data_IF_825649842144
#
_entry.id   IF_825649842144
#
_cell.length_a   1.000
_cell.length_b   1.000
_cell.length_c   1.000
_cell.angle_alpha   90.00
_cell.angle_beta   90.00
_cell.angle_gamma   90.00
#
_symmetry.space_group_name_H-M   'P 1'
#
loop_
_entity.id
_entity.type
_entity.pdbx_description
1 polymer ?
#
# COMPACT_ATOMS: atom_id res chain seq x y z
N UNK A 1 15.57 8.47 28.60
CA UNK A 1 14.76 8.85 27.69
C UNK A 1 15.10 7.74 26.29
N UNK A 2 14.03 7.20 25.82
CA UNK A 2 14.49 6.32 24.55
C UNK A 2 14.23 7.78 23.22
N UNK A 3 15.06 7.35 22.67
CA UNK A 3 15.50 7.87 21.45
C UNK A 3 14.10 7.67 20.86
N UNK A 4 13.02 8.85 20.59
CA UNK A 4 12.25 8.04 19.53
C UNK A 4 12.85 7.94 17.89
N UNK A 5 12.96 6.83 17.61
CA UNK A 5 13.07 6.54 16.28
C UNK A 5 11.99 7.35 15.56
N UNK A 6 12.18 7.98 14.23
CA UNK A 6 11.73 9.03 13.49
C UNK A 6 11.24 7.80 12.56
N UNK A 7 9.79 7.78 12.58
CA UNK A 7 9.61 6.86 10.91
C UNK A 7 8.86 8.33 10.57
N UNK A 8 9.20 7.65 8.87
CA UNK A 8 8.44 8.43 8.17
C UNK A 8 7.48 7.75 7.38
N UNK A 9 6.03 8.50 7.12
CA UNK A 9 4.96 7.76 6.19
C UNK A 9 6.20 7.73 5.20
N UNK A 10 5.91 6.77 4.39
CA UNK A 10 6.75 5.89 3.14
C UNK A 10 5.42 5.91 1.93
N UNK A 11 4.42 5.69 2.56
CA UNK A 11 3.22 5.53 1.74
C UNK A 11 1.78 6.13 2.17
N UNK A 12 0.58 6.65 1.16
CA UNK A 12 -0.15 6.72 1.26
C UNK A 12 -1.56 5.70 0.63
N UNK A 13 -2.38 5.12 0.83
CA UNK A 13 -3.36 4.47 0.39
C UNK A 13 -4.90 4.64 0.42
N UNK A 14 -5.33 4.43 -1.41
CA UNK A 14 -6.83 4.59 -1.33
C UNK A 14 -6.99 3.68 -1.79
N UNK A 15 -8.00 3.47 -1.46
CA UNK A 15 -9.25 2.38 -1.77
C UNK A 15 -10.27 2.84 -2.99
N UNK A 16 -9.86 1.98 -4.52
CA UNK A 16 -10.75 2.78 -5.35
C UNK A 16 -11.88 2.01 -6.31
N UNK A 17 -12.53 2.47 -7.50
CA UNK A 17 -13.66 1.78 -7.89
C UNK A 17 -12.60 1.03 -9.67
N UNK A 18 -11.75 1.55 -9.62
CA UNK A 18 -10.83 1.81 -10.66
C UNK A 18 -9.38 2.44 -10.53
N UNK A 19 -8.40 1.18 -10.90
CA UNK A 19 -7.12 1.57 -10.25
C UNK A 19 -6.49 2.46 -11.65
N UNK A 20 -6.95 1.99 -12.91
CA UNK A 20 -6.15 2.52 -14.09
C UNK A 20 -6.94 3.92 -13.90
N UNK A 21 -8.14 3.75 -13.86
CA UNK A 21 -8.86 5.52 -13.98
C UNK A 21 -8.17 6.67 -12.47
N UNK A 22 -7.98 5.61 -11.57
CA UNK A 22 -6.89 6.71 -10.31
C UNK A 22 -5.77 7.39 -10.83
N UNK A 23 -5.04 6.46 -11.58
CA UNK A 23 -3.60 6.48 -11.66
C UNK A 23 -3.76 7.57 -12.91
N UNK A 24 -4.51 7.64 -13.70
CA UNK A 24 -5.01 8.66 -14.96
C UNK A 24 -5.43 9.52 -14.31
N UNK A 25 -6.37 10.02 -12.87
CA UNK A 25 -6.77 11.22 -12.62
C UNK A 25 -5.51 11.67 -12.10
N UNK A 26 -4.84 10.88 -10.92
CA UNK A 26 -3.67 11.53 -10.04
C UNK A 26 -2.41 12.08 -11.38
N UNK A 27 -2.40 11.26 -12.11
CA UNK A 27 -1.15 11.62 -13.21
C UNK A 27 -1.45 13.19 -13.52
N UNK A 28 -3.10 13.17 -14.21
CA UNK A 28 -3.50 14.77 -14.72
C UNK A 28 -3.86 15.64 -13.89
N UNK A 29 -4.01 15.27 -12.33
CA UNK A 29 -4.38 16.75 -11.83
C UNK A 29 -3.15 17.15 -10.78
N UNK A 30 -2.15 16.02 -10.52
CA UNK A 30 -0.56 16.52 -9.53
C UNK A 30 0.13 15.85 -10.18
N UNK A 31 0.65 15.51 -11.25
CA UNK A 31 2.02 14.97 -12.12
C UNK A 31 2.09 13.80 -11.23
N UNK A 32 1.43 12.91 -10.42
CA UNK A 32 1.06 11.81 -10.11
C UNK A 32 2.01 10.92 -10.98
N UNK A 33 2.69 9.55 -10.34
CA UNK A 33 3.55 8.83 -11.23
C UNK A 33 4.48 8.77 -11.78
N UNK A 34 5.11 7.84 -12.88
CA UNK A 34 4.58 6.77 -13.31
C UNK A 34 3.88 5.79 -12.60
N UNK A 35 2.91 5.62 -12.50
CA UNK A 35 2.04 4.02 -11.80
C UNK A 35 2.37 2.33 -12.18
N UNK A 36 2.72 1.98 -11.79
CA UNK A 36 3.15 0.53 -11.95
C UNK A 36 1.90 0.06 -11.17
N UNK A 37 1.48 -1.11 -12.39
CA UNK A 37 -0.21 -1.39 -11.84
C UNK A 37 0.14 -3.25 -11.72
N UNK A 38 -0.11 -3.33 -10.61
CA UNK A 38 -0.23 -5.38 -10.81
C UNK A 38 -1.88 -5.72 -10.30
N UNK A 39 -2.20 -6.35 -11.61
CA UNK A 39 -3.58 -6.53 -11.29
C UNK A 39 -3.71 -8.16 -11.01
N UNK A 40 -4.55 -8.40 -10.33
CA UNK A 40 -5.38 -9.51 -9.70
C UNK A 40 -3.99 -10.19 -8.76
N UNK A 41 -3.24 -9.28 -8.06
CA UNK A 41 -2.24 -9.76 -7.13
C UNK A 41 -2.20 -10.74 -6.10
N UNK A 42 -1.28 -11.98 -5.99
CA UNK A 42 -1.12 -12.99 -5.87
C UNK A 42 -0.55 -13.23 -4.43
N UNK A 43 -0.61 -13.45 -3.09
CA UNK A 43 -0.38 -13.50 -2.09
C UNK A 43 -0.22 -14.71 -1.39
N UNK A 44 1.08 -15.42 -0.81
CA UNK A 44 1.31 -16.52 -0.38
C UNK A 44 0.33 -16.65 0.55
N UNK A 45 0.38 -15.76 1.82
CA UNK A 45 -0.53 -15.81 2.36
C UNK A 45 -1.62 -14.09 2.62
N UNK A 46 -2.91 -14.40 2.48
CA UNK A 46 -3.85 -13.37 3.13
C UNK A 46 -4.91 -13.54 5.06
N UNK A 47 -4.27 -13.74 5.41
CA UNK A 47 -4.93 -13.66 7.23
C UNK A 47 -5.48 -12.34 7.86
N UNK A 48 -6.37 -12.17 6.83
CA UNK A 48 -7.42 -11.43 7.37
C UNK A 48 -8.37 -11.95 9.32
N UNK A 49 -7.89 -10.89 10.05
CA UNK A 49 -8.30 -11.16 11.42
C UNK A 49 -8.34 -12.82 12.44
N UNK A 50 -6.91 -13.39 11.69
CA UNK A 50 -6.98 -14.80 12.08
C UNK A 50 -7.27 -15.89 10.59
N UNK A 51 -7.79 -15.86 9.61
CA UNK A 51 -8.78 -16.41 8.47
C UNK A 51 -7.56 -16.02 7.74
N UNK A 52 -7.52 -17.02 7.02
CA UNK A 52 -6.84 -17.14 5.18
C UNK A 52 -7.58 -16.57 4.55
N UNK A 53 -7.52 -15.77 3.73
CA UNK A 53 -8.56 -15.18 2.47
C UNK A 53 -8.03 -15.05 1.20
N UNK A 54 -8.50 -15.44 0.10
CA UNK A 54 -8.19 -15.35 -0.72
C UNK A 54 -8.52 -13.92 -1.60
N UNK A 55 -8.65 -12.65 -1.45
CA UNK A 55 -8.84 -11.40 -1.97
C UNK A 55 -8.63 -11.28 -3.21
N UNK A 56 -9.31 -11.31 -4.35
CA UNK A 56 -8.49 -10.42 -5.62
C UNK A 56 -8.43 -8.81 -5.71
N UNK A 57 -7.45 -8.78 -5.74
CA UNK A 57 -6.84 -7.28 -5.58
C UNK A 57 -6.15 -7.07 -6.98
N UNK A 58 -6.39 -5.59 -7.29
CA UNK A 58 -5.35 -4.80 -8.06
C UNK A 58 -4.83 -3.46 -7.17
N UNK A 59 -3.35 -3.66 -7.72
CA UNK A 59 -2.42 -2.47 -7.07
C UNK A 59 -2.19 -1.38 -8.24
N UNK A 60 -1.80 -0.51 -7.69
CA UNK A 60 -1.49 0.57 -8.59
C UNK A 60 -0.34 1.38 -7.51
N UNK A 61 0.62 1.48 -7.94
CA UNK A 61 1.48 2.08 -7.01
C UNK A 61 2.45 3.09 -7.54
N UNK A 62 2.76 4.36 -7.65
CA UNK A 62 3.54 5.74 -8.20
C UNK A 62 3.75 6.35 -6.72
N UNK A 63 4.26 7.68 -7.43
CA UNK A 63 5.13 8.80 -6.34
C UNK A 63 4.20 9.60 -6.53
N UNK A 64 4.09 11.18 -5.41
CA UNK A 64 3.80 12.15 -5.53
C UNK A 64 4.98 13.00 -4.63
N UNK A 65 5.67 13.79 -5.14
CA UNK A 65 6.71 14.32 -4.84
C UNK A 65 7.73 13.05 -3.71
N UNK A 66 7.94 13.16 -2.59
CA UNK A 66 8.44 12.11 -2.21
C UNK A 66 8.03 11.10 -1.44
N UNK A 67 6.41 10.82 -1.32
CA UNK A 67 5.17 10.04 -1.14
C UNK A 67 4.41 9.53 -2.12
N UNK A 68 5.26 8.24 -1.65
CA UNK A 68 4.71 6.98 -2.52
C UNK A 68 2.77 6.41 -2.25
N UNK A 69 2.08 7.03 -3.74
CA UNK A 69 0.88 6.96 -3.38
C UNK A 69 0.59 5.28 -3.98
N UNK A 70 -0.64 4.95 -3.26
CA UNK A 70 -0.86 3.29 -3.76
C UNK A 70 -2.79 3.43 -3.85
N UNK A 71 -3.02 3.08 -4.76
CA UNK A 71 -4.40 2.75 -5.28
C UNK A 71 -5.08 0.75 -5.10
N UNK A 72 -5.91 0.77 -4.60
CA UNK A 72 -6.30 -0.58 -4.27
C UNK A 72 -7.81 -0.63 -4.72
N UNK A 73 -8.00 -1.66 -5.45
CA UNK A 73 -8.82 -2.26 -6.34
C UNK A 73 -9.32 -3.68 -5.64
N UNK A 74 -10.58 -4.06 -5.15
CA UNK A 74 -11.03 -5.70 -4.91
C UNK A 74 -12.39 -5.53 -5.82
N UNK A 75 -11.76 -6.52 -6.40
CA UNK A 75 -12.86 -7.82 -7.64
C UNK A 75 -13.66 -8.09 -6.75
N UNK A 76 -13.77 -8.50 -6.26
CA UNK A 76 -14.89 -9.95 -5.19
C UNK A 76 -14.67 -9.14 -3.90
N UNK A 77 -16.19 -9.77 -3.30
CA UNK A 77 -16.70 -9.41 -1.58
C UNK A 77 -16.01 -10.20 -0.80
N UNK A 78 -14.29 -10.81 -0.83
CA UNK A 78 -13.94 -11.54 0.28
C UNK A 78 -13.71 -10.77 0.98
N UNK A 79 -14.29 -11.11 2.22
CA UNK A 79 -13.94 -10.53 4.19
C UNK A 79 -12.51 -9.84 3.74
N UNK A 80 -12.08 -8.71 3.75
CA UNK A 80 -10.83 -8.12 3.87
C UNK A 80 -10.55 -6.81 4.64
N UNK A 81 -9.26 -6.17 5.29
CA UNK A 81 -9.50 -4.93 5.55
C UNK A 81 -9.94 -3.36 4.98
N UNK A 82 -9.95 -3.82 3.26
CA UNK A 82 -10.71 -2.70 2.48
C UNK A 82 -12.26 -2.86 2.62
N UNK A 83 -12.53 -4.02 2.94
CA UNK A 83 -13.65 -4.08 3.15
C UNK A 83 -14.33 -3.88 4.89
N UNK A 84 -13.50 -3.35 5.30
CA UNK A 84 -13.81 -3.11 7.10
C UNK A 84 -14.35 -1.48 6.72
N UNK A 85 -13.77 -0.99 5.74
CA UNK A 85 -14.29 0.59 5.38
C UNK A 85 -14.94 0.75 4.11
N UNK A 86 -14.68 0.20 3.38
CA UNK A 86 -15.56 0.75 1.87
C UNK A 86 -16.61 -0.36 1.64
N UNK A 87 -17.93 -0.01 1.14
CA UNK A 87 -18.61 -0.67 0.81
C UNK A 87 -18.52 -0.85 -0.66
N UNK A 88 -19.87 -1.39 -1.42
CA UNK A 88 -19.77 -1.03 -2.91
C UNK A 88 -20.01 0.06 -3.50
N UNK A 89 -18.96 0.76 -4.24
CA UNK A 89 -18.98 1.98 -5.60
C UNK A 89 -18.26 3.18 -4.03
N UNK A 90 -18.02 3.00 -3.05
CA UNK A 90 -17.26 3.46 -2.26
C UNK A 90 -15.72 4.09 -2.32
N UNK A 91 -15.04 4.74 -2.51
CA UNK A 91 -13.97 5.11 -1.91
C UNK A 91 -13.27 6.20 -0.97
N UNK A 92 -12.28 5.99 -0.74
CA UNK A 92 -11.28 7.18 0.02
C UNK A 92 -9.99 6.22 0.35
N UNK A 93 -9.18 7.07 1.32
CA UNK A 93 -8.06 7.02 2.17
C UNK A 93 -8.22 5.63 3.23
N UNK A 94 -7.40 4.89 2.82
CA UNK A 94 -7.52 3.18 3.33
C UNK A 94 -6.20 3.20 4.49
N UNK A 95 -5.00 3.70 4.12
CA UNK A 95 -3.89 3.53 5.18
C UNK A 95 -2.91 4.05 5.10
N UNK A 96 -1.68 4.50 5.37
CA UNK A 96 -0.39 5.12 5.94
C UNK A 96 0.48 3.68 6.34
N UNK A 97 1.90 3.98 5.02
CA UNK A 97 2.78 3.10 5.49
C UNK A 97 3.97 3.65 6.41
N UNK A 98 4.17 2.06 7.18
CA UNK A 98 6.02 2.70 7.80
C UNK A 98 6.34 1.88 7.38
N UNK A 99 7.64 1.75 6.49
CA UNK A 99 9.00 1.05 6.12
C UNK A 99 9.57 0.99 7.51
N UNK A 100 9.88 -0.62 7.47
CA UNK A 100 10.51 -0.75 9.11
C UNK A 100 11.60 -2.11 8.89
N UNK A 101 12.53 -1.59 9.95
CA UNK A 101 13.88 -2.89 9.10
C UNK A 101 14.07 -3.37 10.66
N UNK A 102 13.22 -3.79 11.34
CA UNK A 102 12.85 -4.73 12.56
C UNK A 102 11.57 -4.90 12.67
N UNK A 103 10.98 -5.69 11.51
CA UNK A 103 9.52 -5.80 11.24
C UNK A 103 8.68 -6.52 13.12
N UNK A 104 9.37 -7.84 13.90
CA UNK A 104 8.93 -8.16 14.38
C UNK A 104 9.03 -7.48 15.33
N UNK A 105 10.05 -6.57 15.88
CA UNK A 105 10.35 -5.38 17.12
C UNK A 105 8.82 -4.51 16.55
N UNK A 106 8.65 -3.78 15.95
CA UNK A 106 7.66 -2.87 15.73
C UNK A 106 6.19 -3.61 15.73
N UNK A 107 6.13 -5.01 15.47
CA UNK A 107 4.19 -5.56 15.36
C UNK A 107 4.47 -5.52 17.09
N UNK A 108 5.53 -6.23 17.70
CA UNK A 108 5.88 -6.15 19.65
C UNK A 108 5.22 -4.83 19.98
N UNK A 109 5.46 -3.99 19.69
CA UNK A 109 5.53 -2.71 19.84
C UNK A 109 4.01 -2.06 19.94
N UNK A 110 3.25 -2.37 18.63
CA UNK A 110 2.30 -2.02 18.17
C UNK A 110 1.27 -2.81 19.12
N UNK A 111 1.00 -4.07 19.27
CA UNK A 111 0.27 -4.90 20.20
C UNK A 111 0.68 -4.43 21.79
N UNK A 112 1.89 -3.80 22.08
CA UNK A 112 1.92 -3.00 23.69
C UNK A 112 1.09 -1.79 23.44
N UNK A 113 0.93 -1.15 22.50
CA UNK A 113 -0.01 -0.49 22.42
C UNK A 113 -1.18 0.03 21.92
N UNK A 114 -1.44 -1.36 22.28
CA UNK A 114 -3.08 -2.27 22.43
C UNK A 114 -3.56 -1.79 21.06
N UNK A 115 -3.06 -2.05 20.09
CA UNK A 115 -3.75 -1.68 18.21
C UNK A 115 -3.88 -3.18 17.87
N UNK A 116 -4.73 -3.23 17.49
CA UNK A 116 -5.27 -4.31 17.10
C UNK A 116 -4.82 -5.01 15.69
N UNK A 117 -4.18 -6.17 15.57
CA UNK A 117 -3.92 -6.54 14.57
C UNK A 117 -4.70 -6.98 13.44
N UNK A 118 -4.74 -6.62 12.06
CA UNK A 118 -6.19 -6.92 11.31
C UNK A 118 -5.60 -7.56 10.05
N UNK A 119 -4.79 -7.27 9.58
CA UNK A 119 -4.58 -8.12 8.74
C UNK A 119 -3.14 -8.68 8.64
N UNK A 120 -2.09 -9.54 7.96
CA UNK A 120 -0.60 -9.60 7.49
C UNK A 120 -1.12 -10.34 6.30
N UNK A 121 0.09 -10.35 5.20
CA UNK A 121 0.10 -10.74 4.13
C UNK A 121 1.43 -10.89 3.79
N UNK A 122 2.11 -11.71 2.99
CA UNK A 122 3.23 -12.29 2.32
C UNK A 122 3.00 -12.60 1.27
N UNK A 123 3.87 -11.93 0.36
CA UNK A 123 3.52 -12.03 -1.09
C UNK A 123 5.30 -11.69 -1.34
N UNK A 124 6.22 -12.25 -2.72
CA UNK A 124 7.28 -11.88 -3.28
C UNK A 124 8.03 -11.86 -2.41
N UNK A 125 8.49 -12.37 -1.33
CA UNK A 125 9.58 -12.79 0.08
C UNK A 125 9.17 -11.26 0.75
N UNK A 126 8.43 -10.54 0.84
CA UNK A 126 7.96 -9.66 1.70
C UNK A 126 6.76 -9.93 2.91
N UNK A 127 7.14 -9.31 4.38
CA UNK A 127 6.05 -9.30 5.40
C UNK A 127 5.37 -8.06 4.70
N UNK A 128 4.40 -8.03 5.12
CA UNK A 128 3.30 -6.56 5.58
C UNK A 128 2.36 -7.32 6.67
N UNK A 129 1.93 -6.37 7.15
CA UNK A 129 0.63 -6.23 8.15
C UNK A 129 0.00 -4.82 8.50
N UNK A 130 -1.25 -5.38 8.80
CA UNK A 130 -1.99 -3.90 8.89
C UNK A 130 -2.67 -3.71 10.62
N UNK A 131 -2.70 -3.05 10.66
CA UNK A 131 -3.28 -2.23 12.81
C UNK A 131 -4.07 -1.37 12.74
N UNK A 132 -5.14 -1.87 13.09
CA UNK A 132 -6.42 -1.03 13.13
C UNK A 132 -6.47 0.15 13.72
N UNK A 133 -5.57 1.32 13.25
CA UNK A 133 -5.80 2.54 13.29
C UNK A 133 -6.63 3.92 13.47
N UNK A 134 -7.88 2.98 12.86
CA UNK A 134 -8.79 3.79 12.37
C UNK A 134 -9.39 5.37 13.52
N UNK A 135 -9.10 4.74 15.03
CA UNK A 135 -9.55 5.90 15.96
C UNK A 135 -8.35 7.07 16.25
N UNK A 136 -7.09 6.70 15.13
CA UNK A 136 -5.94 7.81 15.71
C UNK A 136 -5.70 8.30 14.14
N UNK A 137 -5.73 7.69 12.94
CA UNK A 137 -5.44 8.43 11.79
C UNK A 137 -6.59 7.99 10.50
N UNK A 138 -7.89 7.83 10.98
CA UNK A 138 -9.05 7.05 10.14
C UNK A 138 -8.71 6.09 9.03
N UNK A 139 -7.58 5.65 9.23
CA UNK A 139 -7.32 4.80 8.10
C UNK A 139 -6.49 3.26 8.81
N UNK A 140 -6.18 2.56 8.49
CA UNK A 140 -5.04 1.48 9.06
C UNK A 140 -3.53 2.03 9.15
N UNK A 141 -2.89 1.39 9.45
CA UNK A 141 -1.61 1.61 9.42
C UNK A 141 -0.94 -0.10 9.20
N UNK A 142 0.01 0.24 8.20
CA UNK A 142 0.75 -0.67 7.48
C UNK A 142 2.15 -0.75 8.41
N UNK A 143 2.43 -1.72 8.69
CA UNK A 143 4.19 -1.77 8.62
C UNK A 143 4.15 -2.55 7.46
N UNK A 144 5.55 -2.39 6.88
CA UNK A 144 6.25 -2.98 5.78
C UNK A 144 7.52 -3.30 5.68
N UNK A 145 7.84 -4.68 5.53
CA UNK A 145 9.60 -5.11 5.89
C UNK A 145 10.25 -4.32 4.54
N UNK A 146 11.51 -4.18 4.48
CA UNK A 146 12.08 -3.26 4.15
C UNK A 146 13.44 -4.06 3.50
N UNK A 147 13.13 -5.47 2.87
CA UNK A 147 14.01 -6.61 1.88
C UNK A 147 14.56 -5.62 0.49
N UNK A 148 16.35 -5.74 0.70
CA UNK A 148 16.51 -5.06 -0.37
C UNK A 148 16.36 -4.80 -1.67
N UNK A 149 15.51 -5.72 -2.35
CA UNK A 149 14.76 -6.06 -4.04
C UNK A 149 13.62 -4.95 -3.85
N UNK A 150 12.70 -5.11 -2.85
CA UNK A 150 11.75 -3.69 -2.94
C UNK A 150 12.12 -2.52 -2.74
N UNK A 151 13.48 -2.30 -1.70
CA UNK A 151 14.25 -1.00 -1.48
C UNK A 151 14.24 -0.54 -2.94
N UNK A 152 15.29 -1.33 -3.35
CA UNK A 152 15.76 -0.83 -5.13
C UNK A 152 14.67 -0.83 -6.14
N UNK A 153 12.95 -1.64 -5.83
CA UNK A 153 12.04 -1.51 -6.48
C UNK A 153 11.76 -0.26 -6.68
N UNK A 154 11.33 0.26 -5.17
CA UNK A 154 10.85 1.70 -4.87
C UNK A 154 11.70 3.01 -5.36
N UNK A 155 12.97 2.55 -5.33
CA UNK A 155 14.16 3.91 -5.61
C UNK A 155 14.17 3.56 -7.13
N UNK A 156 13.69 2.84 -7.77
CA UNK A 156 13.57 2.61 -9.37
C UNK A 156 12.17 3.14 -9.78
N UNK A 157 10.92 3.44 -9.13
CA UNK A 157 9.72 4.09 -9.67
C UNK A 157 10.26 5.12 -9.24
N UNK A 158 10.62 6.31 -7.72
CA UNK A 158 10.79 7.28 -7.63
C UNK A 158 11.45 7.76 -8.37
N UNK A 159 12.90 6.96 -8.62
CA UNK A 159 13.87 7.94 -10.18
C UNK A 159 13.05 8.00 -11.31
N UNK A 160 11.59 6.91 -11.63
CA UNK A 160 11.17 7.16 -12.91
C UNK A 160 10.07 8.56 -12.58
N UNK A 161 9.61 8.36 -11.25
CA UNK A 161 8.74 10.10 -11.07
C UNK A 161 9.67 11.07 -10.81
N UNK A 162 10.63 11.03 -10.60
CA UNK A 162 11.69 12.60 -10.80
C UNK A 162 12.01 12.58 -12.04
N UNK A 163 11.63 11.63 -13.00
CA UNK A 163 12.18 11.70 -14.39
C UNK A 163 10.68 12.26 -15.18
N UNK A 164 9.58 12.27 -14.76
CA UNK A 164 8.59 12.61 -15.41
C UNK A 164 8.46 13.51 -15.95
N UNK A 165 7.77 14.30 -17.13
CA UNK A 165 6.99 15.57 -17.30
C UNK A 165 5.97 15.08 -17.37
N UNK A 166 5.17 16.45 -17.60
CA UNK A 166 3.69 16.94 -17.94
C UNK A 166 3.44 16.47 -19.55
N UNK A 167 2.76 15.28 -19.86
CA UNK A 167 1.85 14.88 -20.79
C UNK A 167 2.60 12.96 -20.94
N UNK A 168 3.57 12.98 -20.07
CA UNK A 168 4.32 11.29 -20.46
C UNK A 168 3.03 10.25 -19.91
N UNK A 169 2.84 9.06 -19.87
CA UNK A 169 2.10 8.53 -19.81
C UNK A 169 1.97 8.24 -18.06
N UNK A 170 0.56 7.94 -17.83
CA UNK A 170 0.26 7.72 -16.10
C UNK A 170 0.50 6.48 -15.84
N UNK A 171 0.54 5.38 -16.56
CA UNK A 171 1.26 3.98 -16.20
C UNK A 171 1.76 3.72 -17.28
N UNK A 172 3.36 2.78 -16.27
CA UNK A 172 4.11 2.39 -17.08
C UNK A 172 3.90 1.30 -18.28
N UNK A 173 4.75 1.00 -19.25
CA UNK A 173 3.71 -0.22 -20.18
C UNK A 173 4.07 -1.76 -19.49
N UNK A 174 3.61 -2.69 -19.10
CA UNK A 174 3.60 -3.55 -18.42
C UNK A 174 4.73 -4.31 -19.42
N UNK A 175 5.57 -4.63 -18.46
CA UNK A 175 7.16 -5.78 -19.43
C UNK A 175 5.85 -7.20 -19.92
N UNK A 176 6.09 -6.91 -20.76
CA UNK A 176 5.74 -8.45 -21.51
C UNK A 176 6.62 -9.28 -21.61
N UNK A 177 6.83 -10.14 -20.75
CA UNK A 177 7.73 -10.98 -21.70
C UNK A 177 7.71 -12.10 -22.90
#
# INVERSE_FOLDING_TARGET
MPMLEKYEFFQEAYFVNDVEEACEKWARAYNAGPFIVVPHHKTDTFMYRGTDQEADVTYGFGYLGEMMIQFIQQHDDTPSIYRDMFGPGEEGFHHVGLLVNDYAGEKARMDEMGYTLACELHADNVDACYYDTRSLNGGFTELHDDPQHILSSFAGWYRAHQLRRPGDPAIMPRITD
#
